data_IF_822223646735
#
_entry.id   IF_822223646735
#
_cell.length_a   1.000
_cell.length_b   1.000
_cell.length_c   1.000
_cell.angle_alpha   90.00
_cell.angle_beta   90.00
_cell.angle_gamma   90.00
#
_symmetry.space_group_name_H-M   'P 1'
#
loop_
_entity.id
_entity.type
_entity.pdbx_description
1 polymer ?
#
# COMPACT_ATOMS: atom_id res chain seq x y z
N UNK A 1 -21.69 14.33 -29.14
CA UNK A 1 -20.97 14.01 -28.39
C UNK A 1 -21.06 13.76 -26.86
N UNK A 2 -21.50 12.98 -25.81
CA UNK A 2 -21.41 13.48 -24.18
C UNK A 2 -20.37 14.28 -23.92
N UNK A 3 -20.58 14.81 -22.97
CA UNK A 3 -19.29 15.58 -22.20
C UNK A 3 -18.89 14.62 -21.01
N UNK A 4 -17.46 13.59 -21.23
CA UNK A 4 -17.30 12.70 -20.12
C UNK A 4 -17.02 13.88 -18.58
N UNK A 5 -17.44 13.20 -17.64
CA UNK A 5 -17.20 13.94 -16.15
C UNK A 5 -16.15 12.89 -15.70
N UNK A 6 -16.01 13.65 -14.81
CA UNK A 6 -14.65 13.62 -13.90
C UNK A 6 -15.33 12.50 -12.81
N UNK A 7 -14.67 11.15 -13.09
CA UNK A 7 -14.84 10.00 -11.89
C UNK A 7 -14.43 10.16 -10.82
N UNK A 8 -14.19 12.10 -9.73
CA UNK A 8 -13.66 11.36 -8.57
C UNK A 8 -14.56 12.39 -7.85
N UNK A 9 -15.16 13.68 -9.00
CA UNK A 9 -16.21 14.44 -7.73
C UNK A 9 -17.09 14.62 -9.07
N UNK A 10 -17.59 14.02 -10.65
CA UNK A 10 -18.80 13.83 -11.04
C UNK A 10 -19.43 15.10 -11.26
N UNK A 11 -18.92 16.15 -11.60
CA UNK A 11 -19.22 17.76 -11.40
C UNK A 11 -18.36 18.70 -12.79
N UNK A 12 -17.02 18.63 -12.97
CA UNK A 12 -16.17 18.88 -13.38
C UNK A 12 -16.05 17.62 -14.97
N UNK A 13 -15.79 18.35 -15.83
CA UNK A 13 -15.19 17.80 -17.23
C UNK A 13 -13.67 17.01 -16.81
N UNK A 14 -13.55 15.76 -17.56
CA UNK A 14 -12.69 14.70 -17.06
C UNK A 14 -11.58 15.58 -18.40
N UNK A 15 -10.19 16.03 -18.38
CA UNK A 15 -9.44 16.05 -19.33
C UNK A 15 -8.25 15.46 -19.51
N UNK A 16 -8.13 14.28 -18.31
CA UNK A 16 -7.29 13.83 -18.22
C UNK A 16 -6.92 12.51 -17.84
N UNK A 17 -6.17 11.14 -18.16
CA UNK A 17 -5.72 9.59 -17.70
C UNK A 17 -5.65 9.13 -17.02
N UNK A 18 -6.03 8.29 -15.88
CA UNK A 18 -4.76 8.46 -14.63
C UNK A 18 -4.06 7.30 -15.32
N UNK A 19 -2.50 7.65 -15.25
CA UNK A 19 -2.23 6.02 -16.02
C UNK A 19 -1.52 5.10 -14.97
N UNK A 20 -2.32 5.00 -13.93
CA UNK A 20 -2.14 3.89 -13.13
C UNK A 20 -2.87 3.03 -13.28
N UNK A 21 -4.76 3.72 -12.59
CA UNK A 21 -5.62 3.21 -12.64
C UNK A 21 -6.86 3.29 -14.08
N UNK A 22 -6.39 4.37 -15.04
CA UNK A 22 -7.41 4.61 -16.21
C UNK A 22 -8.25 5.21 -15.34
N UNK A 23 -8.74 5.69 -14.72
CA UNK A 23 -9.77 6.83 -14.44
C UNK A 23 -9.94 8.28 -15.46
N UNK A 24 -10.63 8.34 -15.64
CA UNK A 24 -11.12 10.01 -16.15
C UNK A 24 -11.28 11.26 -15.85
N UNK A 25 -10.23 12.33 -15.01
CA UNK A 25 -10.38 12.91 -14.06
C UNK A 25 -10.59 13.81 -14.58
N UNK A 26 -10.55 15.15 -13.52
CA UNK A 26 -10.03 16.52 -13.97
C UNK A 26 -9.27 17.41 -13.77
N UNK A 27 -8.34 18.44 -13.75
CA UNK A 27 -7.15 19.40 -13.58
C UNK A 27 -6.96 19.26 -11.80
N UNK A 28 -8.49 19.29 -11.37
CA UNK A 28 -8.15 18.87 -9.61
C UNK A 28 -7.54 17.97 -9.16
N UNK A 29 -7.79 16.64 -9.86
CA UNK A 29 -7.86 15.51 -9.55
C UNK A 29 -6.46 14.78 -10.00
N UNK A 30 -5.51 15.24 -10.70
CA UNK A 30 -3.96 14.48 -11.30
C UNK A 30 -3.37 15.50 -10.79
N UNK A 31 -2.56 14.46 -10.59
CA UNK A 31 -0.80 14.92 -10.06
C UNK A 31 -0.02 14.09 -10.88
N UNK A 32 1.08 14.50 -11.47
CA UNK A 32 2.09 13.99 -12.12
C UNK A 32 1.58 12.49 -12.74
N UNK A 33 0.60 12.85 -13.87
CA UNK A 33 -0.01 12.02 -14.48
C UNK A 33 -0.72 10.67 -13.28
N UNK A 34 -0.93 10.43 -12.30
CA UNK A 34 -1.48 10.18 -11.18
C UNK A 34 -2.71 10.35 -10.35
N UNK A 35 -3.95 10.02 -10.68
CA UNK A 35 -5.10 10.91 -9.76
C UNK A 35 -5.38 10.63 -8.29
N UNK A 36 -5.71 11.37 -7.38
CA UNK A 36 -5.84 11.41 -6.14
C UNK A 36 -6.05 10.66 -5.57
N UNK A 37 -6.68 9.40 -5.94
CA UNK A 37 -7.21 8.56 -5.08
C UNK A 37 -5.92 7.32 -5.37
N UNK A 38 -5.17 7.30 -6.75
CA UNK A 38 -4.12 6.62 -6.41
C UNK A 38 -2.88 6.71 -5.87
N UNK A 39 -2.72 8.40 -6.06
CA UNK A 39 -1.69 8.91 -5.12
C UNK A 39 -1.63 8.49 -3.30
N UNK A 40 -2.94 8.43 -2.89
CA UNK A 40 -3.31 8.20 -1.48
C UNK A 40 -2.97 6.56 -1.37
N UNK A 41 -3.20 5.64 -2.26
CA UNK A 41 -3.20 4.15 -2.32
C UNK A 41 -1.94 3.82 -2.31
N UNK A 42 -1.23 4.30 -2.86
CA UNK A 42 0.48 3.69 -3.57
C UNK A 42 1.07 3.54 -1.96
N UNK A 43 1.82 2.45 -1.87
CA UNK A 43 2.56 1.69 -1.08
C UNK A 43 3.70 3.28 -0.51
N UNK A 44 3.42 3.54 0.69
CA UNK A 44 4.28 4.52 1.26
C UNK A 44 5.66 4.25 1.36
N UNK A 45 6.38 3.41 0.96
CA UNK A 45 7.54 3.16 0.83
C UNK A 45 8.49 3.04 -0.85
N UNK A 46 7.76 2.26 -1.62
CA UNK A 46 8.19 2.48 -3.23
C UNK A 46 7.13 3.38 -3.78
N UNK A 47 6.31 3.13 -3.99
CA UNK A 47 5.79 4.47 -4.37
C UNK A 47 5.49 4.13 -5.64
N UNK A 48 5.51 2.54 -6.25
CA UNK A 48 5.56 1.76 -7.37
C UNK A 48 3.82 0.93 -7.70
N UNK A 49 3.41 0.92 -6.63
CA UNK A 49 2.33 -0.01 -6.25
C UNK A 49 1.27 0.08 -5.42
N UNK A 50 0.01 -0.04 -5.70
CA UNK A 50 -0.87 -0.10 -4.50
C UNK A 50 -0.53 -1.04 -3.37
N UNK A 51 -1.16 -0.22 -2.11
CA UNK A 51 -0.76 -1.12 -0.66
C UNK A 51 -1.84 -1.90 -0.89
N UNK A 52 -1.55 -3.28 -0.41
CA UNK A 52 -2.55 -4.06 -0.18
C UNK A 52 -2.35 -4.64 1.16
N UNK A 53 -1.58 -3.64 2.49
CA UNK A 53 -2.02 -4.30 4.06
C UNK A 53 -1.18 -3.22 4.60
N UNK A 54 -1.32 -3.48 5.86
CA UNK A 54 0.06 -2.30 6.76
C UNK A 54 0.45 -2.81 7.31
N UNK A 55 1.32 -2.51 7.25
CA UNK A 55 2.94 -2.93 8.92
C UNK A 55 1.58 -2.80 9.98
N UNK A 56 2.33 -3.78 10.55
CA UNK A 56 1.36 -3.79 12.31
C UNK A 56 2.08 -3.38 13.53
N UNK A 57 3.43 -3.00 13.15
CA UNK A 57 4.56 -2.06 13.44
C UNK A 57 4.77 -0.47 13.23
N UNK A 58 3.85 -0.44 12.55
CA UNK A 58 4.91 1.39 12.54
C UNK A 58 3.13 1.92 11.50
N UNK A 59 2.19 0.89 11.12
CA UNK A 59 1.30 1.33 10.40
C UNK A 59 1.18 1.79 8.67
N UNK A 60 2.23 2.16 8.69
CA UNK A 60 2.30 2.51 7.05
C UNK A 60 1.15 1.54 6.27
N UNK A 61 1.02 1.85 4.99
CA UNK A 61 -0.02 1.21 3.76
C UNK A 61 1.28 0.69 2.90
N UNK A 62 1.21 -0.70 2.30
CA UNK A 62 2.34 -1.17 1.64
C UNK A 62 2.28 -1.84 0.72
N UNK A 63 2.33 -2.27 -0.44
CA UNK A 63 2.23 -3.02 -1.28
C UNK A 63 3.56 -5.06 -1.33
N UNK A 64 2.42 -5.86 -1.08
CA UNK A 64 3.38 -6.66 -1.36
C UNK A 64 4.58 -6.93 -1.62
N UNK A 65 5.42 -6.63 -2.44
CA UNK A 65 6.81 -6.58 -1.92
C UNK A 65 7.30 -5.77 -0.72
N UNK A 66 6.60 -5.05 -0.04
CA UNK A 66 7.62 -4.39 0.81
C UNK A 66 7.01 -4.94 2.35
N UNK A 67 5.91 -5.58 2.10
CA UNK A 67 5.19 -6.59 3.30
C UNK A 67 6.15 -8.06 3.63
N UNK A 68 6.50 -8.08 4.59
CA UNK A 68 6.59 -9.31 5.06
C UNK A 68 5.70 -9.99 5.96
N UNK A 69 4.94 -11.29 5.44
CA UNK A 69 4.02 -11.77 6.61
C UNK A 69 4.26 -13.11 7.49
N UNK A 70 4.22 -12.33 8.76
CA UNK A 70 4.74 -12.88 9.83
C UNK A 70 3.57 -13.32 10.50
N UNK A 71 2.22 -13.75 9.88
CA UNK A 71 1.37 -14.97 10.63
C UNK A 71 0.30 -14.81 9.30
N UNK A 72 -0.73 -15.91 9.65
CA UNK A 72 -2.24 -15.81 8.67
C UNK A 72 -2.66 -14.30 8.51
N UNK A 73 -2.71 -13.76 9.47
CA UNK A 73 -2.98 -12.64 9.42
C UNK A 73 -2.41 -10.95 9.37
N UNK A 74 -1.04 -11.29 9.53
CA UNK A 74 -0.08 -9.52 10.00
C UNK A 74 0.68 -10.13 9.11
N UNK A 75 0.95 -8.87 9.04
CA UNK A 75 1.85 -7.91 7.98
C UNK A 75 3.32 -7.37 8.96
N UNK A 76 4.40 -7.18 8.55
CA UNK A 76 5.23 -6.56 8.97
C UNK A 76 5.88 -5.96 7.73
N UNK A 77 6.48 -4.45 7.60
CA UNK A 77 7.55 -4.21 6.64
C UNK A 77 8.83 -4.39 6.99
N UNK A 78 9.26 -4.44 5.48
CA UNK A 78 10.79 -4.70 5.62
C UNK A 78 11.76 -3.99 6.49
N UNK A 79 11.89 -2.71 6.63
CA UNK A 79 12.36 -1.61 7.18
C UNK A 79 12.09 -2.35 9.04
N UNK A 80 10.88 -2.58 9.45
CA UNK A 80 10.79 -2.99 10.81
C UNK A 80 11.27 -4.30 10.95
N UNK A 81 11.60 -5.09 9.87
CA UNK A 81 11.40 -6.69 10.19
C UNK A 81 13.11 -6.12 10.12
N UNK A 82 13.86 -5.68 9.39
CA UNK A 82 15.42 -5.48 9.60
C UNK A 82 15.64 -5.27 11.01
N UNK A 83 14.84 -3.72 11.15
CA UNK A 83 15.25 -3.23 12.80
C UNK A 83 15.04 -3.84 13.78
N UNK A 84 13.97 -4.63 14.20
CA UNK A 84 13.50 -5.59 15.06
C UNK A 84 14.14 -7.09 15.17
N UNK A 85 14.04 -7.94 13.59
CA UNK A 85 14.10 -8.93 13.55
C UNK A 85 15.24 -9.29 13.47
N UNK A 86 16.30 -8.62 12.49
CA UNK A 86 17.85 -9.24 12.48
C UNK A 86 18.52 -9.62 13.72
N UNK A 87 18.16 -9.35 14.70
CA UNK A 87 18.37 -9.91 16.17
C UNK A 87 17.85 -11.14 17.02
N UNK A 88 17.86 -11.97 16.53
CA UNK A 88 16.55 -13.54 16.96
C UNK A 88 16.39 -13.48 17.94
N UNK A 89 16.76 -13.11 19.37
CA UNK A 89 16.24 -13.23 20.59
C UNK A 89 15.70 -12.48 20.57
N UNK A 90 14.89 -11.11 20.03
CA UNK A 90 13.48 -10.55 20.52
C UNK A 90 12.57 -11.54 20.18
N UNK A 91 11.98 -11.43 18.61
CA UNK A 91 11.10 -12.55 18.20
C UNK A 91 10.33 -12.75 19.07
N UNK A 92 11.16 -13.93 20.12
CA UNK A 92 10.19 -14.47 20.96
C UNK A 92 9.52 -13.65 22.36
N UNK A 93 10.09 -12.43 22.53
CA UNK A 93 9.32 -11.67 23.65
C UNK A 93 8.35 -10.53 23.00
N UNK A 94 8.27 -10.67 21.38
CA UNK A 94 7.05 -9.87 20.77
C UNK A 94 5.56 -11.14 20.36
N UNK A 95 6.42 -12.05 20.26
CA UNK A 95 4.97 -13.09 19.81
C UNK A 95 5.13 -14.09 20.23
N UNK A 96 4.88 -14.42 21.28
CA UNK A 96 4.97 -15.71 22.12
C UNK A 96 4.11 -17.04 22.01
N UNK A 97 3.61 -16.86 21.21
CA UNK A 97 2.81 -17.93 20.74
C UNK A 97 2.12 -17.99 19.02
N UNK A 98 3.24 -17.29 18.32
CA UNK A 98 2.72 -18.18 16.50
C UNK A 98 3.82 -19.15 16.23
N UNK A 99 4.78 -19.28 16.35
CA UNK A 99 5.74 -20.60 16.31
C UNK A 99 5.42 -22.09 16.34
N UNK A 100 4.74 -21.83 15.84
CA UNK A 100 4.41 -23.78 15.58
C UNK A 100 5.23 -23.89 14.42
N UNK A 101 6.12 -24.52 14.37
CA UNK A 101 7.02 -25.03 13.63
C UNK A 101 6.23 -25.88 12.44
N UNK A 102 6.02 -25.27 11.35
CA UNK A 102 5.91 -26.29 10.14
C UNK A 102 7.60 -26.40 9.68
N UNK A 103 7.67 -28.19 10.32
CA UNK A 103 8.81 -28.71 9.66
C UNK A 103 7.84 -29.75 8.62
N UNK A 104 8.35 -29.28 6.96
CA UNK A 104 8.05 -30.73 6.65
C UNK A 104 9.33 -30.93 5.87
#
# INVERSE_FOLDING_TARGET
>A
MGLVLCEICERKEAKYTCKFCGRNVCSAHISNGICSICELTLCERCRKYHAVGYCKICGRILCEDCLIQVSLVEYVCVDCHTKYFSKEEKLRALFPKSFKKFSK
#
